data_IF_640077009776
#
_entry.id   IF_640077009776
#
_cell.length_a   1.000
_cell.length_b   1.000
_cell.length_c   1.000
_cell.angle_alpha   90.00
_cell.angle_beta   90.00
_cell.angle_gamma   90.00
#
_symmetry.space_group_name_H-M   'P 1'
#
loop_
_entity.id
_entity.type
_entity.pdbx_description
1 polymer ?
#
# COMPACT_ATOMS: atom_id res chain seq x y z
N UNK A 1 -33.03 14.74 41.22
CA UNK A 1 -32.60 14.52 41.88
C UNK A 1 -31.92 13.34 41.05
N UNK A 2 -32.57 12.17 40.91
CA UNK A 2 -31.78 11.60 40.50
C UNK A 2 -31.25 11.57 38.85
N UNK A 3 -31.86 12.16 38.09
CA UNK A 3 -31.73 13.00 37.12
C UNK A 3 -30.12 12.70 36.84
N UNK A 4 -29.58 13.55 37.50
CA UNK A 4 -27.81 13.76 37.79
C UNK A 4 -27.00 12.54 37.45
N UNK A 5 -27.69 11.56 37.57
CA UNK A 5 -27.01 9.95 37.36
C UNK A 5 -26.74 10.44 36.01
N UNK A 6 -28.10 10.35 35.18
CA UNK A 6 -27.77 10.24 33.75
C UNK A 6 -26.66 10.43 33.30
N UNK A 7 -26.30 12.00 33.81
CA UNK A 7 -25.46 12.34 32.87
C UNK A 7 -24.25 11.78 33.15
N UNK A 8 -23.89 11.15 33.72
CA UNK A 8 -22.61 10.44 34.12
C UNK A 8 -22.51 9.92 32.92
N UNK A 9 -23.41 8.84 32.98
CA UNK A 9 -23.19 7.87 32.19
C UNK A 9 -23.11 8.39 30.38
N UNK A 10 -23.51 9.30 30.19
CA UNK A 10 -23.24 9.54 28.92
C UNK A 10 -22.40 9.76 28.32
N UNK A 11 -21.28 10.53 29.51
CA UNK A 11 -19.90 10.82 29.78
C UNK A 11 -18.77 9.73 29.09
N UNK A 12 -19.31 8.34 29.62
CA UNK A 12 -18.54 7.31 29.17
C UNK A 12 -18.75 7.00 27.55
N UNK A 13 -20.38 6.85 27.26
CA UNK A 13 -20.16 6.70 26.23
C UNK A 13 -19.11 7.15 25.00
N UNK A 14 -18.66 8.57 25.12
CA UNK A 14 -18.46 8.59 24.44
C UNK A 14 -17.14 8.71 24.17
N UNK A 15 -16.33 8.32 25.21
CA UNK A 15 -14.91 7.75 25.49
C UNK A 15 -14.53 6.54 24.44
N UNK A 16 -15.31 6.03 24.30
CA UNK A 16 -15.23 5.01 24.11
C UNK A 16 -14.89 4.89 22.30
N UNK A 17 -15.43 5.93 21.58
CA UNK A 17 -15.23 5.76 20.27
C UNK A 17 -14.31 6.29 20.28
N UNK A 18 -13.39 6.99 20.34
CA UNK A 18 -12.14 7.56 19.62
C UNK A 18 -11.19 6.83 19.28
N UNK A 19 -11.46 5.56 19.68
CA UNK A 19 -10.24 4.83 19.61
C UNK A 19 -9.90 4.10 18.43
N UNK A 20 -11.46 3.87 17.90
CA UNK A 20 -11.58 3.25 16.86
C UNK A 20 -11.10 3.96 15.42
N UNK A 21 -10.67 5.19 15.63
CA UNK A 21 -10.36 5.77 14.64
C UNK A 21 -9.32 5.48 13.66
N UNK A 22 -8.39 4.98 14.69
CA UNK A 22 -7.34 5.19 14.49
C UNK A 22 -6.99 3.98 12.99
N UNK A 23 -7.91 3.15 12.83
CA UNK A 23 -7.67 2.59 11.32
C UNK A 23 -7.41 3.11 9.91
N UNK A 24 -8.41 3.77 9.79
CA UNK A 24 -8.52 3.88 8.47
C UNK A 24 -7.79 4.58 8.27
N UNK A 25 -6.59 5.55 8.64
CA UNK A 25 -5.55 5.92 7.89
C UNK A 25 -4.46 5.00 7.05
N UNK A 26 -4.60 3.89 7.11
CA UNK A 26 -4.10 3.26 6.68
C UNK A 26 -3.67 3.33 5.24
N UNK A 27 -4.42 3.55 4.81
CA UNK A 27 -4.96 4.06 3.25
C UNK A 27 -4.66 5.23 3.08
N UNK A 28 -4.06 6.25 3.45
CA UNK A 28 -3.88 7.17 3.44
C UNK A 28 -2.22 8.00 3.45
N UNK A 29 -1.81 6.48 3.70
CA UNK A 29 -0.05 6.92 4.06
C UNK A 29 0.07 7.06 2.53
N UNK A 30 1.74 7.93 2.66
CA UNK A 30 2.06 8.79 1.35
C UNK A 30 2.65 7.32 1.08
N UNK A 31 3.26 6.58 -0.16
CA UNK A 31 3.83 5.65 -0.43
C UNK A 31 5.67 5.83 -0.10
N UNK A 32 5.83 7.12 0.52
CA UNK A 32 7.82 7.46 0.88
C UNK A 32 7.02 6.24 2.11
N UNK A 33 5.97 6.39 2.94
CA UNK A 33 6.03 5.60 4.05
C UNK A 33 5.76 4.38 4.52
N UNK A 34 5.50 3.96 2.78
CA UNK A 34 5.17 2.05 2.68
C UNK A 34 6.27 1.13 2.59
N UNK A 35 6.90 0.56 3.78
CA UNK A 35 7.54 -0.12 3.32
C UNK A 35 7.32 -1.52 2.94
N UNK A 36 6.03 -1.92 3.31
CA UNK A 36 5.90 -3.14 2.41
C UNK A 36 4.08 -3.01 3.04
N UNK A 37 3.25 -3.56 1.47
CA UNK A 37 2.08 -3.54 2.47
C UNK A 37 1.61 -4.49 1.30
N UNK A 38 0.58 -5.45 2.16
CA UNK A 38 0.11 -6.39 0.67
C UNK A 38 -1.38 -6.77 1.05
N UNK A 39 -1.65 -6.82 -0.33
CA UNK A 39 -3.45 -6.67 -0.64
C UNK A 39 -3.69 -7.85 -1.62
N UNK A 40 -4.81 -7.97 -2.31
CA UNK A 40 -5.16 -8.73 -3.22
C UNK A 40 -4.83 -8.12 -4.51
N UNK A 41 -4.18 -8.66 -5.66
CA UNK A 41 -3.69 -7.97 -6.54
C UNK A 41 -4.49 -6.85 -6.95
N UNK A 42 -5.79 -7.04 -6.93
CA UNK A 42 -6.52 -5.63 -7.82
C UNK A 42 -6.50 -4.82 -7.02
N UNK A 43 -6.69 -4.72 -5.67
CA UNK A 43 -6.49 -3.52 -4.36
C UNK A 43 -4.98 -2.73 -4.50
N UNK A 44 -4.15 -3.49 -4.89
CA UNK A 44 -2.71 -3.14 -4.76
C UNK A 44 -2.46 -2.33 -6.17
N UNK A 45 -3.28 -2.74 -7.04
CA UNK A 45 -3.31 -2.35 -8.98
C UNK A 45 -3.40 -1.11 -9.06
N UNK A 46 -5.09 -0.90 -8.10
CA UNK A 46 -5.69 0.02 -7.88
C UNK A 46 -5.06 1.17 -7.27
N UNK A 47 -4.30 0.94 -6.10
CA UNK A 47 -3.83 1.79 -5.48
C UNK A 47 -2.35 2.59 -6.17
N UNK A 48 -1.79 1.84 -6.70
CA UNK A 48 -0.87 2.01 -7.12
C UNK A 48 -1.25 3.16 -8.62
N UNK A 49 -2.37 2.61 -9.41
CA UNK A 49 -2.51 3.46 -10.13
C UNK A 49 -3.12 4.37 -10.16
N UNK A 50 -4.25 4.48 -9.25
CA UNK A 50 -5.14 5.82 -8.92
C UNK A 50 -5.25 6.73 -8.39
N UNK A 51 -4.48 5.88 -6.96
CA UNK A 51 -4.38 6.57 -5.88
C UNK A 51 -2.87 7.62 -5.97
N UNK A 52 -1.86 6.47 -6.54
CA UNK A 52 -0.60 7.32 -6.66
C UNK A 52 -0.03 7.87 -8.06
N UNK A 53 -1.26 7.22 -8.75
CA UNK A 53 -1.09 8.14 -10.15
C UNK A 53 0.56 7.69 -10.87
N UNK A 54 0.64 6.13 -10.88
CA UNK A 54 2.16 5.66 -11.36
C UNK A 54 1.86 4.70 -12.63
N UNK A 55 2.43 4.72 -13.10
CA UNK A 55 2.33 3.87 -14.67
C UNK A 55 3.66 2.80 -14.55
N UNK A 56 2.55 1.87 -15.09
CA UNK A 56 4.04 0.80 -15.72
C UNK A 56 5.26 1.12 -16.41
N UNK A 57 6.16 0.36 -15.39
CA UNK A 57 7.87 1.46 -16.35
C UNK A 57 8.48 0.37 -16.63
N UNK A 58 8.31 -1.05 -15.91
CA UNK A 58 9.43 -2.29 -16.13
C UNK A 58 8.68 -3.12 -15.34
N UNK A 59 8.82 -4.70 -16.34
CA UNK A 59 8.66 -5.60 -15.34
C UNK A 59 9.63 -6.87 -15.67
N UNK A 60 9.14 -7.87 -14.80
CA UNK A 60 10.02 -9.04 -14.47
C UNK A 60 9.64 -10.42 -13.51
N UNK A 61 10.18 -11.59 -13.74
CA UNK A 61 9.72 -12.52 -13.20
C UNK A 61 10.94 -13.16 -12.36
N UNK A 62 10.49 -13.42 -11.28
CA UNK A 62 11.32 -14.19 -9.62
C UNK A 62 11.37 -15.36 -10.33
N UNK A 63 12.05 -16.43 -10.15
CA UNK A 63 11.92 -17.80 -10.33
C UNK A 63 12.83 -18.52 -8.78
N UNK A 64 12.26 -19.85 -8.91
CA UNK A 64 12.95 -20.39 -8.11
C UNK A 64 14.50 -21.26 -8.13
N UNK A 65 14.80 -21.92 -7.74
CA UNK A 65 15.92 -22.53 -8.47
C UNK A 65 15.90 -23.63 -9.17
N UNK A 66 14.70 -24.02 -9.27
CA UNK A 66 14.10 -24.61 -10.46
C UNK A 66 13.62 -24.13 -11.30
N UNK A 67 13.80 -23.08 -11.60
CA UNK A 67 13.62 -22.18 -12.65
C UNK A 67 11.72 -21.88 -12.57
N UNK A 68 10.99 -22.37 -11.83
CA UNK A 68 9.84 -22.49 -11.73
C UNK A 68 9.32 -20.68 -11.28
N UNK A 69 8.51 -20.17 -12.00
CA UNK A 69 8.08 -18.84 -11.44
C UNK A 69 7.30 -19.00 -10.32
N UNK A 70 7.76 -18.11 -9.58
CA UNK A 70 7.19 -17.80 -7.28
C UNK A 70 6.14 -16.44 -8.22
N UNK A 71 6.94 -15.45 -8.76
CA UNK A 71 6.28 -14.09 -8.43
C UNK A 71 6.24 -13.13 -9.43
N UNK A 72 5.99 -12.42 -10.15
CA UNK A 72 6.18 -11.40 -11.45
C UNK A 72 6.48 -10.38 -10.82
N UNK A 73 6.87 -9.02 -11.11
CA UNK A 73 6.94 -7.84 -10.97
C UNK A 73 6.86 -6.99 -11.37
N UNK A 74 6.36 -5.73 -10.81
CA UNK A 74 6.25 -4.42 -11.61
C UNK A 74 6.98 -3.46 -11.40
N UNK A 75 7.45 -2.64 -12.24
CA UNK A 75 8.46 -1.32 -11.06
C UNK A 75 7.43 -0.20 -11.96
N UNK A 76 6.51 0.94 -11.76
CA UNK A 76 5.52 1.55 -11.94
C UNK A 76 6.09 2.79 -11.09
N UNK A 77 5.76 3.99 -12.09
CA UNK A 77 6.79 5.51 -11.71
C UNK A 77 5.73 6.29 -11.89
N UNK A 78 5.84 7.60 -11.51
CA UNK A 78 5.34 9.13 -11.96
C UNK A 78 6.55 9.65 -12.33
N UNK A 79 6.38 9.96 -13.43
CA UNK A 79 7.74 10.67 -14.24
C UNK A 79 7.56 12.15 -13.94
N UNK A 80 6.45 13.03 -13.45
CA UNK A 80 6.16 14.24 -12.36
C UNK A 80 6.88 14.53 -11.63
N UNK A 81 6.85 13.63 -10.42
CA UNK A 81 7.00 13.68 -9.02
C UNK A 81 7.94 12.83 -8.30
N UNK A 82 8.63 11.90 -9.71
CA UNK A 82 9.58 11.03 -9.00
C UNK A 82 9.33 9.76 -8.24
N UNK A 83 7.98 9.43 -7.73
CA UNK A 83 7.07 8.65 -7.15
C UNK A 83 7.32 7.44 -7.64
N UNK A 84 8.10 6.25 -7.10
CA UNK A 84 8.03 5.03 -7.51
C UNK A 84 7.36 3.53 -7.07
N UNK A 85 7.61 2.83 -7.81
CA UNK A 85 7.08 1.65 -6.73
C UNK A 85 7.11 0.09 -7.01
N UNK A 86 7.09 -0.83 -6.45
CA UNK A 86 7.56 -2.41 -6.86
C UNK A 86 6.47 -3.21 -6.25
N UNK A 87 5.64 -3.68 -7.40
CA UNK A 87 4.64 -4.70 -6.78
C UNK A 87 4.76 -5.88 -6.98
N UNK A 88 5.25 -6.77 -6.03
CA UNK A 88 5.03 -8.25 -6.50
C UNK A 88 3.82 -8.99 -6.38
N UNK A 89 3.77 -10.17 -7.62
CA UNK A 89 2.53 -10.61 -7.71
C UNK A 89 2.81 -11.95 -7.79
N UNK A 90 2.45 -12.17 -6.17
CA UNK A 90 2.55 -13.80 -6.35
C UNK A 90 2.04 -14.61 -6.77
N UNK A 91 2.52 -16.06 -7.24
CA UNK A 91 1.72 -17.06 -7.95
C UNK A 91 0.67 -17.12 -7.61
N UNK A 92 1.00 -17.38 -5.73
CA UNK A 92 -0.13 -18.70 -5.49
C UNK A 92 -0.38 -17.69 -4.18
N UNK A 93 -2.39 -17.88 -4.16
CA UNK A 93 -2.69 -16.74 -2.74
C UNK A 93 -3.02 -15.57 -2.88
N UNK A 94 -3.55 -15.13 -4.26
CA UNK A 94 -3.97 -14.22 -4.92
C UNK A 94 -3.48 -13.17 -4.30
N UNK A 95 -2.54 -12.57 -3.76
CA UNK A 95 -1.15 -12.13 -2.85
C UNK A 95 -0.98 -11.29 -3.77
N UNK A 96 -0.39 -9.87 -3.62
CA UNK A 96 0.08 -8.95 -4.33
C UNK A 96 0.46 -7.85 -3.22
N UNK A 97 2.22 -7.76 -3.25
CA UNK A 97 2.50 -6.36 -2.03
C UNK A 97 3.52 -5.61 -2.78
N UNK A 98 3.35 -4.20 -2.06
CA UNK A 98 3.76 -3.10 -2.80
C UNK A 98 4.88 -2.29 -1.90
N UNK A 99 5.66 -2.12 -2.90
CA UNK A 99 6.94 -0.95 -1.60
C UNK A 99 7.35 -0.13 -2.28
N UNK A 100 7.13 0.96 -2.28
CA UNK A 100 7.86 2.12 -3.08
C UNK A 100 8.42 3.12 -1.87
N UNK A 101 8.29 4.63 -2.92
CA UNK A 101 9.46 5.53 -2.48
C UNK A 101 9.73 6.93 -3.54
N UNK A 102 10.41 7.56 -3.29
CA UNK A 102 10.56 8.60 -3.92
C UNK A 102 11.86 8.62 -4.76
N UNK A 103 12.19 9.76 -5.75
CA UNK A 103 13.50 10.17 -6.20
C UNK A 103 13.82 8.99 -7.17
N UNK A 104 13.05 8.51 -7.77
CA UNK A 104 13.84 7.32 -8.71
C UNK A 104 14.43 7.91 -10.07
N UNK A 105 15.18 7.40 -10.29
CA UNK A 105 16.17 7.87 -11.00
C UNK A 105 16.48 6.92 -12.01
N UNK A 106 16.70 7.03 -13.22
CA UNK A 106 16.71 6.33 -14.66
C UNK A 106 18.03 6.52 -14.98
N UNK A 107 18.78 5.13 -15.14
CA UNK A 107 20.19 5.54 -16.04
C UNK A 107 19.70 4.40 -17.24
N UNK A 108 20.80 4.73 -18.72
CA UNK A 108 20.70 4.41 -19.41
C UNK A 108 21.41 3.08 -19.56
N UNK A 109 21.32 1.82 -19.78
CA UNK A 109 22.38 0.80 -19.33
C UNK A 109 23.37 0.84 -20.38
N UNK A 110 24.67 0.10 -20.69
CA UNK A 110 25.66 0.29 -21.24
C UNK A 110 26.10 -0.99 -22.13
N UNK A 111 25.99 -0.50 -23.20
CA UNK A 111 26.46 -2.33 -23.13
C UNK A 111 27.86 -2.65 -23.91
#
# INVERSE_FOLDING_TARGET
MKKIILIGLCLFLFLGNKPTTANQHETTAPLSDILLYCNTPDFIKNMAENDYMLGLAASGIVNDDRHRMLLSMQLLMNRHNKQWAIIFNYKKGNLSCIIGGNHIKLFSPKN
#
